data_IF_376254762384
#
_entry.id   IF_376254762384
#
_cell.length_a   1.000
_cell.length_b   1.000
_cell.length_c   1.000
_cell.angle_alpha   90.00
_cell.angle_beta   90.00
_cell.angle_gamma   90.00
#
_symmetry.space_group_name_H-M   'P 1'
#
loop_
_entity.id
_entity.type
_entity.pdbx_description
1 polymer ?
#
# COMPACT_ATOMS: atom_id res chain seq x y z
N UNK A 1 -3.28 -13.45 17.05
CA UNK A 1 -2.43 -13.05 15.84
C UNK A 1 -2.77 -11.54 15.81
N UNK A 2 -1.75 -10.36 16.09
CA UNK A 2 -2.04 -8.99 15.69
C UNK A 2 -2.16 -9.38 13.92
N UNK A 3 -3.73 -9.30 13.66
CA UNK A 3 -4.23 -8.59 12.10
C UNK A 3 -3.22 -7.34 12.32
N UNK A 4 -2.38 -7.44 11.53
CA UNK A 4 -1.90 -5.85 10.64
C UNK A 4 -2.96 -4.99 10.51
N UNK A 5 -3.21 -3.88 11.24
CA UNK A 5 -4.43 -3.10 10.64
C UNK A 5 -4.08 -2.85 9.07
N UNK A 6 -4.97 -3.01 8.27
CA UNK A 6 -5.05 -2.54 7.05
C UNK A 6 -5.02 -1.04 7.18
N UNK A 7 -3.87 -0.44 6.18
CA UNK A 7 -3.84 1.00 5.78
C UNK A 7 -5.18 1.98 5.60
N UNK A 8 -5.15 2.69 6.50
CA UNK A 8 -7.05 3.60 6.29
C UNK A 8 -6.30 4.82 4.93
N UNK A 9 -6.98 5.32 4.49
CA UNK A 9 -7.18 6.70 3.54
C UNK A 9 -6.45 7.50 3.96
N UNK A 10 -5.36 7.94 3.28
CA UNK A 10 -4.16 9.05 3.45
C UNK A 10 -3.61 8.52 4.37
N UNK A 11 -3.00 7.43 4.75
CA UNK A 11 -1.54 6.91 5.28
C UNK A 11 -0.56 6.50 4.49
N UNK A 12 0.40 6.98 4.64
CA UNK A 12 1.22 6.83 3.87
C UNK A 12 2.02 5.74 4.08
N UNK A 13 2.47 5.20 2.80
CA UNK A 13 3.33 3.20 3.03
C UNK A 13 4.07 3.29 2.22
N UNK A 14 5.24 2.48 3.07
CA UNK A 14 6.34 1.88 2.13
C UNK A 14 6.41 0.38 1.81
N UNK A 15 6.26 -0.30 0.52
CA UNK A 15 6.43 -1.18 0.75
C UNK A 15 7.59 -1.68 -0.83
N UNK A 16 7.52 -2.91 -0.49
CA UNK A 16 8.63 -3.92 -1.44
C UNK A 16 7.89 -3.74 -3.09
N UNK A 17 8.95 -2.98 -3.99
CA UNK A 17 8.87 -3.05 -4.70
C UNK A 17 8.57 -4.35 -5.62
N UNK A 18 7.82 -4.37 -6.84
CA UNK A 18 7.47 -5.13 -7.96
C UNK A 18 8.12 -5.21 -9.02
N UNK A 19 8.92 -4.14 -9.22
CA UNK A 19 9.56 -3.75 -10.39
C UNK A 19 10.94 -3.95 -10.10
N UNK A 20 11.74 -5.27 -10.54
CA UNK A 20 13.34 -5.96 -10.39
C UNK A 20 13.81 -4.75 -11.45
N UNK A 21 13.57 -3.86 -12.30
CA UNK A 21 14.16 -3.28 -13.04
C UNK A 21 14.15 -1.82 -12.23
N UNK A 22 13.80 -1.43 -11.11
CA UNK A 22 13.62 -0.02 -11.24
C UNK A 22 14.54 -0.14 -9.78
N UNK A 23 15.60 1.11 -9.33
CA UNK A 23 16.53 1.06 -8.72
C UNK A 23 16.16 1.00 -7.12
N UNK A 24 15.08 1.83 -7.09
CA UNK A 24 14.46 1.52 -5.63
C UNK A 24 14.04 0.17 -5.08
N UNK A 25 14.79 -0.78 -3.81
CA UNK A 25 13.93 -1.88 -3.69
C UNK A 25 12.54 -1.72 -2.27
N UNK A 26 12.39 -0.09 -2.26
CA UNK A 26 11.52 0.25 -1.23
C UNK A 26 10.74 0.96 -2.14
N UNK A 27 9.11 1.26 -2.54
CA UNK A 27 8.37 2.46 -2.54
C UNK A 27 7.83 3.36 -1.76
N UNK A 28 7.21 4.20 -2.02
CA UNK A 28 6.77 5.02 -0.52
C UNK A 28 5.43 5.75 -1.57
N UNK A 29 3.99 5.73 -1.15
CA UNK A 29 2.89 6.06 -1.85
C UNK A 29 1.73 6.30 -0.67
N UNK A 30 0.76 7.07 -0.89
CA UNK A 30 -0.31 7.36 -0.28
C UNK A 30 -1.63 6.66 -0.30
N UNK A 31 -1.89 5.95 0.53
CA UNK A 31 -3.34 4.64 0.35
C UNK A 31 -4.36 6.22 -0.65
N UNK A 32 -5.04 5.60 -1.40
CA UNK A 32 -6.12 6.76 -2.36
C UNK A 32 -7.27 5.84 -2.44
N UNK A 33 -8.37 5.56 -1.37
CA UNK A 33 -10.07 5.32 -1.41
C UNK A 33 -9.83 3.84 -0.94
N UNK A 34 -11.16 2.99 -1.54
CA UNK A 34 -11.48 1.52 -0.98
C UNK A 34 -10.68 1.11 -1.34
N UNK A 35 -10.19 -0.61 0.01
CA UNK A 35 -9.76 -0.89 -0.27
C UNK A 35 -10.72 -2.32 -1.29
N UNK A 36 -9.99 -3.15 -1.76
CA UNK A 36 -10.33 -4.84 -2.62
C UNK A 36 -10.06 -5.50 -2.08
N UNK A 37 -10.44 -6.62 -2.27
CA UNK A 37 -10.50 -7.90 -1.82
C UNK A 37 -10.22 -9.06 -2.87
N UNK A 38 -9.49 -9.63 -3.20
CA UNK A 38 -9.20 -10.57 -4.60
C UNK A 38 -10.28 -11.76 -3.64
N UNK A 39 -10.53 -12.18 -4.54
CA UNK A 39 -11.67 -13.25 -4.25
C UNK A 39 -11.16 -14.50 -4.25
N UNK A 40 -9.66 -14.60 -5.22
CA UNK A 40 -9.24 -15.93 -5.30
C UNK A 40 -8.48 -16.30 -4.04
N UNK A 41 -7.62 -15.04 -3.58
CA UNK A 41 -6.35 -15.39 -2.75
C UNK A 41 -6.92 -14.91 -0.99
N UNK A 42 -8.38 -14.41 -1.17
CA UNK A 42 -8.70 -13.27 -0.19
C UNK A 42 -7.91 -12.85 0.47
N UNK A 43 -6.69 -11.93 -0.35
CA UNK A 43 -5.63 -10.74 0.14
C UNK A 43 -6.17 -9.74 0.04
N UNK A 44 -6.23 -8.76 1.08
CA UNK A 44 -6.63 -7.18 0.90
C UNK A 44 -5.33 -6.59 -0.09
N UNK A 45 -6.32 -5.86 -0.90
CA UNK A 45 -5.67 -5.00 -1.71
C UNK A 45 -5.76 -3.06 -1.75
N UNK A 46 -5.04 -2.13 -1.98
CA UNK A 46 -5.53 -1.07 -2.00
C UNK A 46 -4.52 -0.22 -2.82
N UNK A 47 -5.04 0.52 -2.99
CA UNK A 47 -4.95 1.55 -4.36
C UNK A 47 -3.96 2.41 -3.61
N UNK A 48 -2.68 2.39 -4.26
CA UNK A 48 -2.08 3.79 -3.74
C UNK A 48 -1.63 4.45 -4.84
N UNK A 49 -1.18 6.06 -4.49
CA UNK A 49 -0.52 7.12 -5.43
C UNK A 49 0.89 7.14 -5.50
N UNK A 50 1.75 7.44 -5.88
CA UNK A 50 2.63 7.92 -5.71
C UNK A 50 3.08 9.02 -6.23
N UNK A 51 4.42 9.61 -5.85
CA UNK A 51 4.57 10.77 -6.01
C UNK A 51 4.41 11.38 -7.56
N UNK A 52 4.96 10.97 -8.34
CA UNK A 52 5.03 11.29 -9.82
C UNK A 52 3.18 11.03 -10.15
N UNK A 53 2.49 10.74 -9.49
CA UNK A 53 0.87 10.16 -9.29
C UNK A 53 0.43 9.46 -10.23
N UNK A 54 1.25 8.28 -10.16
CA UNK A 54 1.13 6.80 -10.79
C UNK A 54 -0.18 6.19 -9.63
N UNK A 55 -0.82 6.16 -10.11
CA UNK A 55 -1.91 4.64 -9.66
C UNK A 55 -1.64 3.30 -9.60
N UNK A 56 -1.45 2.77 -8.21
CA UNK A 56 -1.19 1.06 -8.99
C UNK A 56 -1.95 0.50 -7.69
N UNK A 57 -2.61 -0.68 -7.62
CA UNK A 57 -2.75 -1.67 -6.62
C UNK A 57 -2.17 -2.27 -6.12
N UNK A 58 -1.65 -2.93 -4.71
CA UNK A 58 -0.70 -2.89 -3.99
C UNK A 58 -1.40 -3.99 -2.59
N UNK A 59 -0.92 -5.26 -2.98
CA UNK A 59 -1.48 -6.39 -1.96
C UNK A 59 -0.95 -5.75 -0.80
N UNK A 60 -1.88 -5.76 0.29
CA UNK A 60 -0.93 -5.33 1.47
C UNK A 60 -0.05 -6.42 1.67
N UNK A 61 0.27 -7.27 2.04
CA UNK A 61 1.51 -8.59 2.21
C UNK A 61 2.48 -7.50 2.34
N UNK A 62 2.71 -6.99 1.21
CA UNK A 62 3.94 -6.24 0.83
C UNK A 62 4.13 -4.98 1.34
N UNK A 63 3.60 -4.58 1.82
CA UNK A 63 3.56 -3.10 3.27
C UNK A 63 4.30 -3.42 3.95
N UNK A 64 5.65 -3.07 4.25
CA UNK A 64 6.92 -3.12 5.36
C UNK A 64 6.91 -2.30 6.21
N UNK A 65 6.16 -0.87 6.20
CA UNK A 65 5.60 0.05 7.13
C UNK A 65 4.63 0.95 6.67
N UNK A 66 3.58 1.53 7.48
CA UNK A 66 2.55 2.56 7.44
C UNK A 66 2.38 3.99 8.29
N UNK A 67 2.56 4.46 8.19
CA UNK A 67 2.44 6.00 8.84
C UNK A 67 1.01 6.41 8.41
N UNK A 68 -0.04 6.15 9.70
CA UNK A 68 -0.87 7.18 9.13
C UNK A 68 -1.29 8.39 9.25
N UNK A 69 -2.27 9.26 8.77
CA UNK A 69 -2.47 10.27 8.68
C UNK A 69 -2.71 11.17 9.99
N UNK A 70 -1.90 12.09 10.25
CA UNK A 70 -1.86 12.89 11.51
C UNK A 70 -3.62 13.27 11.82
N UNK A 71 -4.04 12.52 12.45
CA UNK A 71 -5.51 13.74 13.40
C UNK A 71 -5.35 15.16 12.90
N UNK A 72 -6.43 16.08 12.16
CA UNK A 72 -6.00 17.74 12.34
C UNK A 72 -6.82 18.14 13.52
#
# INVERSE_FOLDING_TARGET
>A
MATKSCPGRGAVVTYLNPDVMHPSVYVRGVVIGTHVVDPQTSHTWVPIMRPDRTISVLDTANIVNVQEPRPR
#
